data_IF_735044879809
#
_entry.id   IF_735044879809
#
_cell.length_a   1.000
_cell.length_b   1.000
_cell.length_c   1.000
_cell.angle_alpha   90.00
_cell.angle_beta   90.00
_cell.angle_gamma   90.00
#
_symmetry.space_group_name_H-M   'P 1'
#
loop_
_entity.id
_entity.type
_entity.pdbx_description
1 polymer ?
#
# COMPACT_ATOMS: atom_id res chain seq x y z
N UNK A 1 -8.56 -22.68 8.65
CA UNK A 1 -8.03 -23.17 7.47
C UNK A 1 -6.64 -21.66 7.40
N UNK A 2 -5.76 -21.71 7.88
CA UNK A 2 -4.54 -20.84 8.11
C UNK A 2 -4.18 -20.52 6.93
N UNK A 3 -3.49 -19.08 6.84
CA UNK A 3 -3.39 -18.48 5.19
C UNK A 3 -2.26 -19.09 4.42
N UNK A 4 -1.27 -19.83 5.42
CA UNK A 4 -0.23 -20.23 4.45
C UNK A 4 -0.58 -21.66 4.32
N UNK A 5 -1.87 -22.41 4.11
CA UNK A 5 -2.33 -23.50 3.72
C UNK A 5 -2.77 -23.09 2.57
N UNK A 6 -3.46 -21.84 2.17
CA UNK A 6 -3.93 -21.42 0.93
C UNK A 6 -2.99 -21.02 0.04
N UNK A 7 -1.61 -20.37 0.62
CA UNK A 7 -0.60 -20.47 0.03
C UNK A 7 -0.40 -21.41 -0.73
N UNK A 8 -0.05 -22.51 -0.12
CA UNK A 8 0.38 -23.61 -1.13
C UNK A 8 -0.19 -24.31 -1.95
N UNK A 9 -1.72 -24.19 -1.66
CA UNK A 9 -2.38 -24.31 -3.03
C UNK A 9 -2.51 -23.22 -4.05
N UNK A 10 -2.13 -22.39 -4.15
CA UNK A 10 -2.12 -20.87 -4.66
C UNK A 10 -0.81 -21.36 -5.39
N UNK A 11 0.03 -21.60 -5.16
CA UNK A 11 1.62 -22.09 -5.31
C UNK A 11 1.63 -23.01 -6.72
N UNK A 12 1.13 -24.16 -6.36
CA UNK A 12 0.44 -25.49 -6.70
C UNK A 12 -0.16 -25.04 -7.77
N UNK A 13 -1.04 -23.80 -8.09
CA UNK A 13 -2.01 -23.96 -9.31
C UNK A 13 -0.99 -23.20 -10.34
N UNK A 14 -0.10 -22.31 -9.41
CA UNK A 14 0.40 -21.49 -10.32
C UNK A 14 2.04 -22.40 -10.72
N UNK A 15 2.52 -23.14 -10.49
CA UNK A 15 3.57 -24.07 -10.50
C UNK A 15 3.98 -24.25 -11.85
N UNK A 16 3.11 -24.25 -13.00
CA UNK A 16 3.64 -24.77 -14.51
C UNK A 16 3.16 -23.56 -15.31
N UNK A 17 1.97 -22.39 -14.69
CA UNK A 17 1.29 -21.44 -15.85
C UNK A 17 2.06 -20.21 -15.93
N UNK A 18 2.69 -20.23 -14.12
CA UNK A 18 3.88 -18.71 -13.85
C UNK A 18 4.50 -19.25 -13.00
N UNK A 19 5.37 -19.94 -13.62
CA UNK A 19 6.21 -20.42 -12.67
C UNK A 19 7.65 -19.22 -11.57
N UNK A 20 7.55 -17.99 -12.52
CA UNK A 20 8.14 -16.75 -11.59
C UNK A 20 7.29 -16.41 -10.52
N UNK A 21 5.84 -16.47 -10.98
CA UNK A 21 4.89 -15.54 -9.75
C UNK A 21 4.76 -16.40 -8.57
N UNK A 22 4.84 -17.72 -8.86
CA UNK A 22 4.71 -18.90 -7.96
C UNK A 22 6.04 -18.95 -6.86
N UNK A 23 7.01 -19.01 -7.38
CA UNK A 23 8.80 -18.60 -6.47
C UNK A 23 8.53 -17.03 -5.29
N UNK A 24 8.16 -16.47 -6.64
CA UNK A 24 8.13 -14.97 -5.96
C UNK A 24 7.14 -14.88 -4.76
N UNK A 25 5.83 -15.46 -4.69
CA UNK A 25 5.29 -15.96 -4.03
C UNK A 25 5.29 -16.75 -2.74
N UNK A 26 6.10 -17.35 -2.94
CA UNK A 26 6.38 -18.58 -1.61
C UNK A 26 7.80 -17.64 -0.92
N UNK A 27 8.40 -16.74 -1.45
CA UNK A 27 9.56 -15.78 -1.04
C UNK A 27 8.85 -14.60 -0.22
N UNK A 28 7.75 -13.98 -0.57
CA UNK A 28 7.51 -12.63 0.02
C UNK A 28 5.88 -12.52 0.44
N UNK A 29 5.11 -13.55 0.10
CA UNK A 29 3.91 -13.52 0.61
C UNK A 29 3.83 -13.54 2.11
N UNK A 30 4.80 -14.36 2.58
CA UNK A 30 4.95 -15.09 4.06
C UNK A 30 4.89 -13.56 5.26
N UNK A 31 5.44 -12.38 4.92
CA UNK A 31 5.65 -10.92 5.33
C UNK A 31 4.23 -10.21 5.18
N UNK A 32 3.63 -10.75 3.99
CA UNK A 32 1.95 -10.03 4.01
C UNK A 32 1.14 -10.50 5.18
N UNK A 33 1.37 -11.52 5.61
CA UNK A 33 0.60 -12.35 6.45
C UNK A 33 0.42 -11.70 8.30
N UNK A 34 1.34 -10.73 8.77
CA UNK A 34 1.65 -9.95 9.52
C UNK A 34 -0.01 -9.06 9.91
N UNK A 35 -0.32 -8.93 8.72
CA UNK A 35 -2.14 -8.14 8.61
C UNK A 35 -2.87 -8.98 9.78
N UNK A 36 -2.59 -10.41 9.97
CA UNK A 36 -3.44 -11.26 11.16
C UNK A 36 -3.37 -11.19 12.17
N UNK A 37 -1.97 -10.64 12.57
CA UNK A 37 -1.69 -9.74 13.55
C UNK A 37 -2.47 -8.99 14.55
N UNK A 38 -3.11 -8.17 13.80
CA UNK A 38 -4.72 -7.16 14.16
C UNK A 38 -5.77 -7.37 14.29
N UNK A 39 -6.54 -6.81 15.05
CA UNK A 39 -7.65 -6.53 14.94
C UNK A 39 -8.88 -6.79 13.89
N UNK A 40 -9.92 -7.31 14.02
CA UNK A 40 -9.96 -7.59 12.60
C UNK A 40 -11.30 -6.51 12.24
N UNK A 41 -11.39 -5.77 12.87
CA UNK A 41 -11.61 -4.21 12.50
C UNK A 41 -10.94 -3.47 11.66
N UNK A 42 -9.30 -3.89 11.71
CA UNK A 42 -8.40 -3.05 11.49
C UNK A 42 -7.54 -3.92 10.07
N UNK A 43 -7.65 -5.45 9.82
CA UNK A 43 -7.33 -5.53 8.26
C UNK A 43 -7.38 -5.42 6.86
N UNK A 44 -8.75 -4.43 7.32
CA UNK A 44 -9.16 -3.74 5.92
C UNK A 44 -8.45 -3.23 5.83
N UNK A 45 -8.56 -1.70 6.55
CA UNK A 45 -7.91 -0.85 5.98
C UNK A 45 -6.01 -1.27 6.21
N UNK A 46 -5.37 -1.92 6.87
CA UNK A 46 -4.09 -2.37 6.63
C UNK A 46 -4.06 -3.01 5.66
N UNK A 47 -4.56 -3.92 4.72
CA UNK A 47 -4.74 -4.94 3.34
C UNK A 47 -4.45 -4.24 2.57
N UNK A 48 -5.61 -2.33 2.25
CA UNK A 48 -5.70 -2.18 1.03
C UNK A 48 -4.99 -0.87 1.12
N UNK A 49 -4.24 -1.10 -0.51
CA UNK A 49 -3.36 -0.42 -0.92
C UNK A 49 -4.22 1.05 -2.03
N UNK A 50 -5.26 1.03 -1.73
CA UNK A 50 -5.99 2.55 -2.34
C UNK A 50 -5.46 3.68 -1.98
N UNK A 51 -5.30 4.40 -1.21
CA UNK A 51 -5.18 5.30 -0.52
C UNK A 51 -3.91 5.69 -0.96
N UNK A 52 -2.34 4.54 -0.97
CA UNK A 52 -1.15 4.95 -1.35
C UNK A 52 -1.01 5.13 -2.84
N UNK A 53 -2.14 4.59 -3.45
CA UNK A 53 -2.15 3.84 -5.21
C UNK A 53 -2.54 5.74 -5.73
N UNK A 54 -3.73 6.22 -4.89
CA UNK A 54 -3.86 7.22 -5.69
C UNK A 54 -3.06 8.34 -5.05
N UNK A 55 -1.92 8.15 -4.25
CA UNK A 55 -1.19 9.44 -3.59
C UNK A 55 -0.17 8.99 -4.87
N UNK A 56 0.36 7.83 -5.43
CA UNK A 56 1.19 7.88 -5.79
C UNK A 56 0.70 8.39 -7.28
N UNK A 57 -0.30 7.84 -7.76
CA UNK A 57 -0.56 8.43 -9.36
C UNK A 57 -1.43 9.90 -9.28
N UNK A 58 -0.83 10.39 -8.33
CA UNK A 58 -1.42 11.96 -8.20
C UNK A 58 0.16 12.72 -8.02
N UNK A 59 1.27 12.15 -7.66
CA UNK A 59 2.57 12.34 -7.66
C UNK A 59 3.07 12.10 -8.95
N UNK A 60 2.82 10.60 -9.67
CA UNK A 60 3.19 10.82 -10.73
C UNK A 60 2.43 11.88 -11.96
N UNK A 61 1.22 12.24 -12.06
CA UNK A 61 0.36 12.99 -12.88
C UNK A 61 1.08 14.43 -12.64
N UNK A 62 1.70 14.83 -11.47
CA UNK A 62 2.02 15.92 -11.07
C UNK A 62 3.44 16.35 -12.31
N UNK A 63 4.13 15.11 -11.85
CA UNK A 63 5.54 14.94 -12.08
C UNK A 63 5.43 14.91 -13.32
N UNK A 64 4.88 14.22 -14.17
CA UNK A 64 4.55 14.38 -15.76
C UNK A 64 4.15 15.53 -16.52
N UNK A 65 3.52 16.40 -15.59
CA UNK A 65 3.32 17.88 -16.48
C UNK A 65 4.45 18.82 -16.39
N UNK A 66 5.31 18.21 -15.43
CA UNK A 66 6.75 19.23 -15.46
C UNK A 66 7.60 18.59 -16.56
N UNK A 67 7.67 17.36 -17.03
CA UNK A 67 8.45 16.81 -17.93
C UNK A 67 9.79 16.47 -17.56
N UNK A 68 10.77 17.66 -17.55
CA UNK A 68 12.07 17.23 -16.98
C UNK A 68 12.18 18.64 -15.68
N UNK A 69 12.94 17.95 -14.32
CA UNK A 69 13.00 18.99 -13.74
C UNK A 69 14.81 19.50 -13.78
N UNK A 70 14.96 20.66 -12.90
CA UNK A 70 16.58 21.04 -13.26
C UNK A 70 17.19 20.33 -12.41
N UNK A 71 17.05 19.77 -11.05
CA UNK A 71 17.59 18.72 -10.17
C UNK A 71 16.72 18.14 -9.51
N UNK A 72 17.34 17.30 -8.40
CA UNK A 72 16.54 16.33 -8.16
C UNK A 72 15.97 17.26 -6.69
N UNK A 73 16.44 18.12 -5.94
CA UNK A 73 15.74 19.17 -5.30
C UNK A 73 14.40 19.50 -5.53
N UNK A 74 14.17 20.23 -7.16
CA UNK A 74 13.36 20.61 -7.47
C UNK A 74 11.98 19.71 -7.51
N UNK A 75 12.37 17.98 -8.12
CA UNK A 75 11.22 17.24 -7.95
C UNK A 75 11.09 16.86 -6.23
N UNK A 76 12.25 17.05 -5.45
CA UNK A 76 11.79 16.56 -4.18
C UNK A 76 10.68 18.24 -3.68
N UNK A 77 10.76 18.96 -3.69
CA UNK A 77 9.63 20.04 -3.42
C UNK A 77 8.72 19.96 -3.82
N UNK A 78 8.61 20.00 -5.19
CA UNK A 78 7.40 18.92 -5.59
C UNK A 78 6.81 18.28 -4.97
N UNK A 79 6.80 17.04 -4.77
CA UNK A 79 6.35 16.28 -4.25
C UNK A 79 5.85 16.20 -2.21
N UNK A 80 6.94 16.62 -1.95
CA UNK A 80 6.90 17.05 -0.43
C UNK A 80 5.73 18.28 -0.17
N UNK A 81 5.99 19.45 -0.87
CA UNK A 81 4.74 19.65 -0.58
C UNK A 81 3.29 19.25 -0.90
N UNK A 82 3.17 18.65 -2.02
CA UNK A 82 1.94 18.04 -2.19
C UNK A 82 1.38 17.01 -0.86
N UNK A 83 2.70 16.18 -0.43
CA UNK A 83 2.36 15.59 0.54
C UNK A 83 2.25 16.24 1.88
N UNK A 84 2.37 17.46 2.09
CA UNK A 84 1.84 18.55 3.17
C UNK A 84 1.02 19.01 3.02
N UNK A 85 0.35 19.00 2.14
CA UNK A 85 -1.38 19.52 1.65
C UNK A 85 -2.16 18.08 2.17
N UNK A 86 -1.59 16.89 1.75
CA UNK A 86 -2.15 15.77 2.20
C UNK A 86 -2.32 15.48 3.51
N UNK A 87 -1.31 15.84 4.05
CA UNK A 87 -1.31 15.78 6.02
C UNK A 87 -2.06 16.68 6.60
N UNK A 88 -2.27 17.70 6.32
CA UNK A 88 -3.08 18.91 6.63
C UNK A 88 -4.54 18.55 6.38
N UNK A 89 -4.94 18.08 5.17
CA UNK A 89 -6.09 17.44 4.92
C UNK A 89 -6.32 16.62 5.88
N UNK A 90 -5.49 15.65 6.00
CA UNK A 90 -6.21 14.45 6.87
C UNK A 90 -5.86 14.80 8.57
N UNK A 91 -5.42 16.04 8.70
CA UNK A 91 -5.56 16.75 9.88
C UNK A 91 -6.64 17.27 10.55
N UNK A 92 -7.32 17.69 9.15
CA UNK A 92 -8.92 18.87 9.55
C UNK A 92 -9.64 17.60 8.74
N UNK A 93 -9.79 17.02 7.80
CA UNK A 93 -10.95 16.29 7.87
C UNK A 93 -11.03 14.53 8.03
N UNK A 94 -12.27 13.23 7.29
CA UNK A 94 -12.44 12.38 7.64
C UNK A 94 -10.68 11.27 8.02
N UNK A 95 -10.53 11.14 9.41
CA UNK A 95 -9.40 10.09 9.41
C UNK A 95 -9.84 8.73 9.03
N UNK A 96 -8.93 8.45 8.13
CA UNK A 96 -8.67 7.33 7.10
C UNK A 96 -8.27 6.56 8.62
N UNK A 97 -8.70 5.23 9.21
CA UNK A 97 -8.50 4.37 9.84
C UNK A 97 -9.44 4.98 11.90
N UNK A 98 -10.11 5.76 11.30
CA UNK A 98 -11.51 5.92 12.39
C UNK A 98 -11.78 4.26 12.86
N UNK A 99 -10.75 3.42 13.21
CA UNK A 99 -11.41 2.23 14.08
C UNK A 99 -12.73 2.89 15.00
N UNK A 100 -13.78 1.87 15.31
CA UNK A 100 -14.64 2.52 16.61
C UNK A 100 -13.46 2.30 17.50
N UNK A 101 -14.12 3.67 18.33
CA UNK A 101 -13.22 4.45 19.43
C UNK A 101 -12.28 2.90 20.20
N UNK A 102 -11.14 3.11 20.53
CA UNK A 102 -10.60 2.40 21.84
C UNK A 102 -11.41 2.95 23.45
N UNK A 103 -12.43 2.33 23.14
CA UNK A 103 -12.90 2.34 25.00
C UNK A 103 -11.94 1.28 25.47
N UNK A 104 -11.14 1.60 26.04
CA UNK A 104 -10.76 1.38 27.23
C UNK A 104 -11.38 1.40 28.90
#
# INVERSE_FOLDING_TARGET
>A
MTAEQYLKVIIEKYARSATRLSAWMEENLAEGFTVFDFPLEHRRSIRITNNLERINRENHRRTRVVGVFPNEASCLRLISARLMEISEDWQIGKRYCAARSFDY
#
